data_IF_345232747757
#
_entry.id   IF_345232747757
#
_cell.length_a   1.000
_cell.length_b   1.000
_cell.length_c   1.000
_cell.angle_alpha   90.00
_cell.angle_beta   90.00
_cell.angle_gamma   90.00
#
_symmetry.space_group_name_H-M   'P 1'
#
loop_
_entity.id
_entity.type
_entity.pdbx_description
1 polymer ?
#
# COMPACT_ATOMS: atom_id res chain seq x y z
N UNK A 1 0.76 0.31 -15.50
CA UNK A 1 1.11 -0.76 -14.66
C UNK A 1 -0.12 -1.65 -14.60
N UNK A 2 -0.01 -3.06 -14.61
CA UNK A 2 -1.31 -4.44 -14.89
C UNK A 2 -2.02 -4.62 -13.65
N UNK A 3 -1.10 -4.44 -12.65
CA UNK A 3 -1.66 -4.81 -11.36
C UNK A 3 -0.67 -3.69 -10.09
N UNK A 4 -1.80 -3.58 -9.33
CA UNK A 4 -1.13 -2.92 -8.45
C UNK A 4 -1.87 -3.22 -6.84
N UNK A 5 -1.14 -3.96 -5.65
CA UNK A 5 -1.29 -3.96 -4.33
C UNK A 5 -1.72 -3.14 -3.30
N UNK A 6 -2.78 -2.28 -2.69
CA UNK A 6 -2.72 -1.89 -1.53
C UNK A 6 -2.73 -2.46 -0.80
N UNK A 7 -1.39 -2.60 0.53
CA UNK A 7 -1.60 -2.95 1.83
C UNK A 7 -2.00 -2.17 2.87
N UNK A 8 -3.14 -2.06 3.66
CA UNK A 8 -4.17 -1.03 4.49
C UNK A 8 -4.46 -0.19 4.04
N UNK A 9 -5.99 -0.08 4.14
CA UNK A 9 -6.51 0.77 3.17
C UNK A 9 -7.11 2.08 4.49
N UNK A 10 -6.55 2.31 5.08
CA UNK A 10 -6.83 3.79 5.81
C UNK A 10 -7.08 4.55 5.44
N UNK A 11 -6.81 6.15 5.35
CA UNK A 11 -6.49 7.12 5.30
C UNK A 11 -5.91 7.46 4.36
N UNK A 12 -4.66 7.32 3.81
CA UNK A 12 -3.61 7.59 2.73
C UNK A 12 -3.90 6.31 1.65
N UNK A 13 -4.22 4.95 2.30
CA UNK A 13 -4.25 3.65 1.68
C UNK A 13 -5.46 4.21 0.55
N UNK A 14 -6.71 4.60 1.17
CA UNK A 14 -8.29 5.03 0.24
C UNK A 14 -8.06 5.94 -0.45
N UNK A 15 -7.03 6.90 -0.44
CA UNK A 15 -6.54 8.33 -0.76
C UNK A 15 -5.60 7.81 -2.45
N UNK A 16 -4.90 6.66 -2.32
CA UNK A 16 -4.29 5.93 -3.04
C UNK A 16 -5.36 5.26 -4.35
N UNK A 17 -6.13 4.94 -3.28
CA UNK A 17 -7.03 3.88 -4.37
C UNK A 17 -8.14 4.88 -5.04
N UNK A 18 -8.26 5.83 -4.61
CA UNK A 18 -9.16 6.73 -5.36
C UNK A 18 -8.23 7.55 -6.11
N UNK A 19 -7.07 8.07 -6.17
CA UNK A 19 -6.15 8.55 -7.03
C UNK A 19 -5.78 8.09 -8.52
N UNK A 20 -5.31 6.32 -8.16
CA UNK A 20 -4.89 5.39 -8.74
C UNK A 20 -6.05 5.03 -10.13
N UNK A 21 -7.40 4.89 -9.73
CA UNK A 21 -8.15 4.72 -10.43
C UNK A 21 -8.78 6.41 -11.26
N UNK A 22 -8.65 7.15 -10.68
CA UNK A 22 -8.96 8.36 -11.96
C UNK A 22 -8.23 8.80 -12.51
N UNK A 23 -6.97 8.30 -12.11
CA UNK A 23 -5.65 8.97 -13.40
C UNK A 23 -5.21 7.68 -14.26
N UNK A 24 -6.37 6.44 -13.98
CA UNK A 24 -6.28 5.34 -14.61
C UNK A 24 -4.83 4.61 -14.69
N UNK A 25 -3.86 5.20 -13.42
CA UNK A 25 -2.41 4.29 -13.42
C UNK A 25 -2.40 2.81 -13.63
N UNK A 26 -3.32 2.42 -13.07
CA UNK A 26 -3.48 0.89 -13.17
C UNK A 26 -4.78 -0.42 -13.60
N UNK A 27 -4.40 -0.73 -14.55
CA UNK A 27 -5.45 -1.89 -14.85
C UNK A 27 -6.69 -2.76 -13.65
N UNK A 28 -5.59 -2.88 -12.57
CA UNK A 28 -6.25 -3.77 -11.96
C UNK A 28 -5.91 -2.85 -10.24
N UNK A 29 -6.88 -2.63 -9.77
CA UNK A 29 -6.86 -2.14 -8.08
C UNK A 29 -6.91 -3.17 -7.17
N UNK A 30 -5.56 -3.82 -6.34
CA UNK A 30 -6.39 -4.87 -4.88
C UNK A 30 -5.96 -4.17 -3.91
N UNK A 31 -6.62 -4.24 -2.68
CA UNK A 31 -6.89 -3.94 -1.66
C UNK A 31 -6.72 -4.90 -0.67
N UNK A 32 -5.69 -5.18 -0.29
CA UNK A 32 -5.76 -5.99 1.51
C UNK A 32 -5.70 -5.09 2.95
N UNK A 33 -7.07 -5.29 3.58
CA UNK A 33 -6.93 -5.24 4.34
C UNK A 33 -7.84 -5.64 5.89
N UNK A 34 -7.49 -5.96 7.23
CA UNK A 34 -7.50 -6.81 8.17
C UNK A 34 -8.57 -6.04 9.10
N UNK A 35 -8.68 -4.78 9.33
CA UNK A 35 -9.60 -4.28 9.84
C UNK A 35 -11.23 -4.78 8.94
N UNK A 36 -11.63 -5.44 9.68
CA UNK A 36 -13.32 -5.61 9.54
C UNK A 36 -14.09 -4.56 8.98
N UNK A 37 -14.16 -3.18 10.22
CA UNK A 37 -14.85 -2.30 9.85
C UNK A 37 -14.12 -1.48 8.56
N UNK A 38 -13.28 -1.30 8.77
CA UNK A 38 -12.53 -0.89 7.43
C UNK A 38 -13.32 -1.06 6.26
N UNK A 39 -13.01 -2.65 6.05
CA UNK A 39 -14.05 -3.39 4.91
C UNK A 39 -14.82 -3.05 4.77
N UNK A 40 -16.02 -2.64 5.70
CA UNK A 40 -16.85 -2.79 5.79
C UNK A 40 -17.60 -1.49 5.03
N UNK A 41 -16.78 -0.47 5.83
CA UNK A 41 -16.32 1.16 5.17
C UNK A 41 -16.01 1.32 3.38
N UNK A 42 -15.06 0.05 3.45
CA UNK A 42 -14.30 0.22 2.20
C UNK A 42 -15.96 -0.33 0.94
N UNK A 43 -16.20 -1.04 1.72
CA UNK A 43 -17.46 -1.81 0.48
C UNK A 43 -18.40 -0.64 0.32
N UNK A 44 -18.99 0.02 1.42
CA UNK A 44 -20.09 1.04 1.63
C UNK A 44 -20.02 2.39 0.54
N UNK A 45 -18.37 2.95 0.67
CA UNK A 45 -18.00 4.03 -0.15
C UNK A 45 -17.71 3.55 -1.78
N UNK A 46 -18.25 1.95 -2.10
CA UNK A 46 -18.02 1.84 -3.06
C UNK A 46 -16.27 2.43 -4.04
N UNK A 47 -15.40 2.00 -3.42
CA UNK A 47 -14.09 2.18 -3.58
C UNK A 47 -13.77 1.58 -4.59
N UNK A 48 -13.60 2.30 -5.43
CA UNK A 48 -12.57 1.55 -7.36
C UNK A 48 -11.18 0.32 -6.46
N UNK A 49 -11.62 -0.90 -6.58
CA UNK A 49 -10.51 -1.91 -6.82
C UNK A 49 -11.30 -3.50 -6.39
N UNK A 50 -10.32 -4.09 -6.01
CA UNK A 50 -10.90 -5.28 -5.43
C UNK A 50 -10.46 -5.99 -4.05
N UNK A 51 -11.05 -6.36 -3.01
CA UNK A 51 -10.56 -6.91 -1.81
C UNK A 51 -10.02 -8.15 -2.04
N UNK A 52 -9.26 -8.48 -1.70
CA UNK A 52 -8.66 -9.66 -1.57
C UNK A 52 -8.60 -10.17 -0.58
N UNK A 53 -8.75 -11.81 -0.28
CA UNK A 53 -9.09 -12.53 0.84
C UNK A 53 -7.49 -12.63 1.77
N UNK A 54 -6.61 -12.49 0.62
CA UNK A 54 -5.62 -13.05 1.67
C UNK A 54 -4.10 -12.23 0.55
N UNK A 55 -3.30 -12.34 1.23
CA UNK A 55 -1.79 -11.53 1.02
C UNK A 55 -1.28 -12.16 -0.42
N UNK A 56 -1.42 -13.18 -0.27
CA UNK A 56 -1.28 -14.37 -1.88
C UNK A 56 -1.57 -13.61 -2.74
N UNK A 57 -3.24 -13.93 -2.64
CA UNK A 57 -4.39 -13.17 -4.04
C UNK A 57 -3.63 -11.86 -4.58
N UNK A 58 -3.06 -10.90 -3.40
CA UNK A 58 -3.08 -9.54 -3.59
C UNK A 58 -1.56 -9.25 -4.39
N UNK A 59 -0.51 -9.62 -3.59
CA UNK A 59 0.92 -10.02 -3.99
C UNK A 59 1.14 -10.96 -5.76
N UNK A 60 0.65 -12.08 -5.89
CA UNK A 60 0.84 -12.88 -6.99
C UNK A 60 0.64 -11.60 -8.31
N UNK A 61 2.00 -11.92 -8.94
CA UNK A 61 1.99 -10.83 -9.99
C UNK A 61 1.28 -9.45 -10.06
N UNK A 62 1.34 -9.27 -9.30
CA UNK A 62 1.42 -7.24 -8.85
C UNK A 62 2.99 -6.94 -9.35
N UNK A 63 2.83 -5.73 -10.01
CA UNK A 63 3.76 -4.95 -10.63
C UNK A 63 4.19 -4.08 -9.40
N UNK A 64 3.05 -3.29 -8.37
CA UNK A 64 3.69 -2.52 -7.81
C UNK A 64 3.04 -3.25 -6.23
N UNK A 65 3.46 -3.32 -5.19
CA UNK A 65 3.09 -3.37 -3.61
C UNK A 65 2.97 -1.97 -3.07
N UNK A 66 2.39 -1.65 -2.06
CA UNK A 66 1.97 -0.29 -1.68
C UNK A 66 1.70 -0.36 -0.38
N UNK A 67 2.58 -0.29 0.69
CA UNK A 67 2.16 -0.89 2.17
C UNK A 67 1.93 0.35 2.69
N UNK A 68 0.68 0.45 3.11
CA UNK A 68 -0.09 1.63 4.13
C UNK A 68 -0.25 1.52 5.70
N UNK A 69 0.24 0.66 5.76
CA UNK A 69 0.03 0.47 7.36
C UNK A 69 0.85 0.64 7.80
N UNK A 70 0.64 0.72 9.43
CA UNK A 70 1.53 0.99 10.55
C UNK A 70 3.18 0.17 10.67
N UNK A 71 3.79 0.74 10.68
CA UNK A 71 5.34 0.75 10.73
C UNK A 71 5.44 -0.76 11.46
N UNK A 72 4.78 -1.03 12.73
CA UNK A 72 5.15 -2.25 13.46
C UNK A 72 4.24 -3.59 12.99
N UNK A 73 3.89 -3.19 11.57
CA UNK A 73 3.27 -4.41 11.25
C UNK A 73 4.44 -4.58 9.70
N UNK A 74 5.30 -3.96 9.18
CA UNK A 74 6.12 -4.13 8.33
C UNK A 74 6.54 -5.19 8.32
N UNK A 75 7.47 -5.61 9.32
CA UNK A 75 8.25 -7.26 9.70
C UNK A 75 6.88 -8.57 9.35
N UNK A 76 6.50 -8.61 9.98
CA UNK A 76 5.39 -9.69 9.91
C UNK A 76 4.85 -9.81 8.58
N UNK A 77 4.75 -8.19 7.51
CA UNK A 77 3.81 -8.68 6.38
C UNK A 77 5.43 -8.92 5.39
N UNK A 78 6.32 -8.38 5.49
CA UNK A 78 7.66 -8.58 4.50
C UNK A 78 7.74 -10.24 4.89
N UNK A 79 7.60 -10.90 5.65
CA UNK A 79 7.86 -12.44 6.36
C UNK A 79 6.90 -12.97 4.83
N UNK A 80 5.98 -12.29 5.50
CA UNK A 80 4.61 -13.13 4.53
C UNK A 80 4.68 -13.04 3.05
N UNK A 81 4.93 -12.02 2.68
CA UNK A 81 4.96 -11.75 1.64
C UNK A 81 5.98 -11.98 0.34
N UNK A 82 7.15 -12.49 1.31
CA UNK A 82 8.57 -13.48 0.57
C UNK A 82 7.94 -14.40 0.27
N UNK A 83 7.17 -15.30 0.36
CA UNK A 83 7.03 -16.02 0.25
C UNK A 83 5.99 -15.97 -1.87
N UNK A 84 5.73 -15.08 -1.74
CA UNK A 84 4.42 -14.73 -3.06
C UNK A 84 5.27 -13.93 -3.98
N UNK A 85 6.45 -12.90 -3.17
CA UNK A 85 6.72 -11.68 -4.28
C UNK A 85 7.63 -12.83 -5.37
N UNK A 86 7.65 -11.73 -6.48
CA UNK A 86 7.99 -12.08 -7.55
C UNK A 86 9.62 -10.87 -7.40
N UNK A 87 10.85 -11.18 -8.28
CA UNK A 87 11.75 -10.01 -8.33
C UNK A 87 11.62 -8.92 -9.44
N UNK A 88 10.53 -9.46 -10.29
CA UNK A 88 9.90 -8.22 -11.05
C UNK A 88 8.77 -7.21 -10.07
N UNK A 89 8.86 -7.64 -9.01
CA UNK A 89 7.81 -6.76 -8.33
C UNK A 89 8.58 -5.65 -7.78
N UNK A 90 7.91 -4.14 -7.69
CA UNK A 90 8.10 -3.15 -6.74
C UNK A 90 7.64 -3.10 -5.66
N UNK A 91 8.30 -2.73 -4.33
CA UNK A 91 7.48 -2.61 -3.31
C UNK A 91 7.90 -0.87 -3.35
N UNK A 92 6.70 -0.43 -2.40
CA UNK A 92 7.14 0.76 -1.61
C UNK A 92 6.53 1.35 -0.72
N UNK A 93 6.51 2.23 0.35
CA UNK A 93 5.90 2.31 1.64
C UNK A 93 5.71 3.91 1.76
N UNK A 94 4.75 4.01 2.75
CA UNK A 94 4.13 5.87 2.71
C UNK A 94 4.63 5.71 4.32
N UNK A 95 5.60 5.18 5.15
CA UNK A 95 5.88 5.58 6.50
C UNK A 95 6.90 6.35 6.74
N UNK A 96 6.79 7.29 7.26
CA UNK A 96 7.47 8.51 8.59
C UNK A 96 8.52 8.00 8.51
N UNK A 97 9.00 6.96 9.28
CA UNK A 97 10.50 6.65 9.88
C UNK A 97 11.08 5.71 9.02
N UNK A 98 12.25 6.08 7.77
CA UNK A 98 12.91 5.09 7.15
C UNK A 98 14.01 4.32 7.83
N UNK A 99 14.45 4.94 9.09
CA UNK A 99 15.90 4.32 10.06
C UNK A 99 15.35 2.91 10.22
N UNK A 100 13.77 2.57 10.41
CA UNK A 100 13.17 1.17 10.86
C UNK A 100 12.60 0.41 9.53
N UNK A 101 12.20 1.07 8.85
CA UNK A 101 11.84 0.54 7.34
C UNK A 101 13.17 -0.41 6.64
N UNK A 102 14.21 0.61 6.70
CA UNK A 102 15.59 0.51 6.53
C UNK A 102 16.46 -0.75 7.19
N UNK A 103 15.96 -1.10 8.42
CA UNK A 103 16.33 -2.11 9.30
C UNK A 103 16.01 -3.05 8.58
N UNK A 104 14.11 -3.37 8.62
CA UNK A 104 13.59 -4.52 8.53
C UNK A 104 13.48 -4.91 7.36
N UNK A 105 13.61 -4.03 6.39
CA UNK A 105 13.52 -4.65 4.77
C UNK A 105 15.27 -5.52 4.76
N UNK A 106 16.57 -4.63 5.29
CA UNK A 106 17.92 -5.01 4.90
C UNK A 106 17.66 -6.67 5.44
N UNK A 107 17.12 -6.97 6.57
CA UNK A 107 17.12 -8.11 7.36
C UNK A 107 15.84 -9.09 6.91
N UNK A 108 14.92 -8.88 6.17
CA UNK A 108 14.56 -9.70 6.19
C UNK A 108 13.45 -9.59 4.35
N UNK A 109 13.84 -8.55 3.89
CA UNK A 109 13.31 -8.71 2.83
C UNK A 109 13.77 -10.08 1.61
N UNK A 110 13.29 -10.96 1.02
CA UNK A 110 14.40 -11.45 -0.36
C UNK A 110 15.19 -10.83 -1.19
N UNK A 111 16.25 -11.32 -1.25
CA UNK A 111 16.91 -11.08 -2.44
C UNK A 111 16.25 -10.74 -3.93
N UNK A 112 16.63 -9.77 -4.95
CA UNK A 112 16.01 -9.60 -6.05
C UNK A 112 15.58 -8.95 -5.45
N UNK A 113 14.62 -8.49 -4.76
CA UNK A 113 13.14 -7.89 -4.91
C UNK A 113 13.26 -6.45 -4.92
N UNK A 114 12.61 -5.42 -5.55
CA UNK A 114 13.17 -4.12 -5.19
C UNK A 114 12.38 -3.30 -4.24
N UNK A 115 12.46 -2.42 -3.13
CA UNK A 115 11.92 -1.50 -2.46
C UNK A 115 12.54 -0.15 -2.50
N UNK A 116 11.53 0.82 -3.32
CA UNK A 116 11.93 2.23 -2.64
C UNK A 116 11.13 2.53 -1.98
N UNK A 117 11.76 3.27 -0.35
CA UNK A 117 10.89 3.58 0.60
C UNK A 117 10.46 5.27 -0.03
N UNK A 118 9.00 5.47 0.20
CA UNK A 118 8.95 6.84 0.01
C UNK A 118 7.87 7.18 1.12
N UNK A 119 8.26 8.39 1.75
CA UNK A 119 7.25 9.46 2.33
C UNK A 119 6.77 10.52 1.63
N UNK A 120 5.38 10.26 1.39
CA UNK A 120 4.65 11.45 0.96
C UNK A 120 4.70 12.60 1.74
N UNK A 121 4.50 13.95 2.07
CA UNK A 121 4.60 14.61 3.14
C UNK A 121 2.81 15.17 3.41
N UNK A 122 2.30 14.48 3.51
CA UNK A 122 0.48 14.83 3.76
C UNK A 122 0.10 13.34 4.37
N UNK A 123 -1.22 14.01 4.79
CA UNK A 123 -1.96 13.57 6.18
C UNK A 123 -2.85 14.37 6.26
N UNK A 124 -3.10 13.93 7.81
CA UNK A 124 -4.53 14.52 8.69
C UNK A 124 -4.56 13.79 9.94
N UNK A 125 -4.99 14.50 11.06
CA UNK A 125 -5.59 13.69 12.27
C UNK A 125 -6.62 12.35 12.41
N UNK A 126 -7.22 12.65 10.98
CA UNK A 126 -8.38 11.98 11.48
C UNK A 126 -7.88 9.94 10.40
N UNK A 127 -8.75 9.35 10.92
CA UNK A 127 -7.93 7.77 10.22
C UNK A 127 -9.58 6.91 9.93
N UNK A 128 -9.29 6.29 8.65
CA UNK A 128 -10.16 5.82 8.26
C UNK A 128 -10.68 5.76 6.86
N UNK A 129 -11.16 4.69 5.65
CA UNK A 129 -10.88 5.01 4.44
C UNK A 129 -12.16 6.12 4.13
N UNK A 130 -13.01 6.25 4.98
CA UNK A 130 -14.28 7.53 4.58
C UNK A 130 -13.12 8.88 4.44
N UNK A 131 -12.32 9.11 5.39
CA UNK A 131 -11.48 10.46 5.18
C UNK A 131 -10.80 10.44 4.12
N UNK A 132 -10.26 9.58 3.49
CA UNK A 132 -9.43 9.75 2.21
C UNK A 132 -10.29 10.61 0.90
N UNK A 133 -8.60 11.29 0.23
CA UNK A 133 -9.56 12.05 -0.43
C UNK A 133 -8.57 11.91 -1.83
N UNK A 134 -9.32 11.83 -3.53
CA UNK A 134 -8.44 11.58 -4.10
C UNK A 134 -7.08 12.71 -4.81
N UNK A 135 -7.18 14.11 -4.33
CA UNK A 135 -6.39 15.34 -4.31
C UNK A 135 -5.53 14.93 -3.29
N UNK A 136 -5.16 14.07 -2.25
CA UNK A 136 -4.60 14.50 -0.94
C UNK A 136 -3.68 14.49 -1.28
N UNK A 137 -2.19 13.69 -2.24
CA UNK A 137 -1.16 13.65 -2.67
C UNK A 137 -1.03 15.01 -3.51
N UNK A 138 -1.88 15.89 -4.24
CA UNK A 138 -1.64 17.08 -5.65
C UNK A 138 -1.16 17.80 -4.51
N UNK A 139 -0.08 18.74 -5.05
CA UNK A 139 0.71 19.98 -4.88
C UNK A 139 1.29 19.49 -3.15
N UNK A 140 1.80 18.03 -3.53
CA UNK A 140 2.66 17.52 -1.97
C UNK A 140 4.34 16.83 -2.49
N UNK A 141 4.72 17.09 -1.33
CA UNK A 141 6.49 16.18 -1.35
C UNK A 141 6.10 14.99 -1.40
N UNK A 142 6.71 13.95 -2.22
CA UNK A 142 6.83 13.04 -1.92
C UNK A 142 8.74 12.63 -1.99
N UNK A 143 9.11 12.40 -1.02
CA UNK A 143 10.57 11.97 -0.54
C UNK A 143 10.97 10.68 -0.84
N UNK A 144 11.42 10.21 -1.70
CA UNK A 144 12.29 8.67 -2.22
C UNK A 144 13.49 8.82 -1.55
N UNK A 145 13.42 7.28 -1.11
CA UNK A 145 15.13 7.21 -0.42
C UNK A 145 15.47 5.81 -1.16
#
# INVERSE_FOLDING_TARGET
MKKVLIIGCGLLGSSLVRRISKNRISKKIFIYEKSKSNILKIKRLNLPGTIVKSLEDGVVNSDLVIICTPMSEYKKLIIKINKFISSKTIITDIGSSKIESSKIIKKFLKRGVHWIQSHPITGSEVSGPEHGKENMFKDKWCILI
#
